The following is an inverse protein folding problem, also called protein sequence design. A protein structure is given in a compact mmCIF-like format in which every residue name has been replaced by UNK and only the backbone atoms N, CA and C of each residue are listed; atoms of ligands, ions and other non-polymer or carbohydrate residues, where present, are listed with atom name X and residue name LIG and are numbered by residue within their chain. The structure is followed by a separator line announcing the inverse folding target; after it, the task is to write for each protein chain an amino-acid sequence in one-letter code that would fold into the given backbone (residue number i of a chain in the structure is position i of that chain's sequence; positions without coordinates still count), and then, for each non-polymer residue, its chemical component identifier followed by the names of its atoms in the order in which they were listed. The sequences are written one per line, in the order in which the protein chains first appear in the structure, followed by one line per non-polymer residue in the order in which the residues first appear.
data_IF_033015849838
#
_entry.id   IF_033015849838
#
_cell.length_a   1.000
_cell.length_b   1.000
_cell.length_c   1.000
_cell.angle_alpha   90.00
_cell.angle_beta   90.00
_cell.angle_gamma   90.00
#
_symmetry.space_group_name_H-M   'P 1'
#
loop_
_entity.id
_entity.type
_entity.pdbx_description
1 polymer ?
#
# COMPACT_ATOMS: atom_id res chain seq x y z
N UNK A 1 -28.68 20.25 37.01
CA UNK A 1 -28.16 20.19 36.01
C UNK A 1 -26.72 20.07 35.92
N UNK A 2 -26.12 18.60 35.70
CA UNK A 2 -24.53 18.71 36.29
C UNK A 2 -23.89 18.32 35.11
N UNK A 3 -22.75 18.83 35.34
CA UNK A 3 -21.77 18.76 33.36
C UNK A 3 -21.27 17.58 33.67
N UNK A 4 -21.56 16.55 33.47
CA UNK A 4 -20.35 15.42 33.36
C UNK A 4 -18.94 15.99 32.40
N UNK A 5 -17.65 16.25 32.85
CA UNK A 5 -16.66 16.44 32.47
C UNK A 5 -16.49 14.79 31.79
N UNK A 6 -15.63 14.93 30.25
CA UNK A 6 -15.24 13.88 30.04
C UNK A 6 -13.82 13.75 30.63
N UNK A 7 -13.73 12.72 30.97
CA UNK A 7 -12.29 12.01 31.28
C UNK A 7 -11.15 11.93 29.60
N UNK A 8 -10.15 12.86 29.86
CA UNK A 8 -9.81 12.28 28.73
C UNK A 8 -8.45 10.89 29.44
N UNK A 9 -8.87 10.05 28.84
CA UNK A 9 -8.00 8.82 29.00
C UNK A 9 -6.68 9.18 28.66
N UNK A 10 -5.75 9.55 28.91
CA UNK A 10 -4.08 9.66 28.67
C UNK A 10 -3.77 8.35 28.55
N UNK A 11 -3.68 7.45 27.34
CA UNK A 11 -3.40 6.41 27.26
C UNK A 11 -1.76 6.53 27.50
N UNK A 12 -0.98 5.58 28.27
CA UNK A 12 0.36 5.24 29.12
C UNK A 12 0.91 4.50 27.39
N UNK A 13 1.97 5.07 26.97
CA UNK A 13 2.85 4.70 25.66
C UNK A 13 3.52 3.37 26.58
N UNK A 14 3.13 2.07 26.73
CA UNK A 14 3.96 0.91 27.18
C UNK A 14 4.49 1.16 25.47
N UNK A 15 5.92 0.87 25.79
CA UNK A 15 6.98 1.15 25.27
C UNK A 15 7.25 -0.15 24.49
N UNK A 16 6.22 -1.17 23.94
CA UNK A 16 6.06 -2.12 23.19
C UNK A 16 6.95 -1.94 21.81
N UNK A 17 7.54 -2.74 21.86
CA UNK A 17 8.90 -3.15 20.46
C UNK A 17 7.90 -3.02 19.52
N UNK A 18 8.40 -1.59 18.37
CA UNK A 18 7.37 -1.93 17.09
C UNK A 18 8.06 -2.99 16.09
N UNK A 19 7.20 -4.03 15.50
CA UNK A 19 7.94 -5.04 14.45
C UNK A 19 8.80 -4.40 13.22
N UNK A 20 8.82 -3.22 13.20
CA UNK A 20 9.93 -2.69 12.53
C UNK A 20 10.53 -1.37 12.79
N UNK A 21 11.57 -1.10 13.09
CA UNK A 21 11.80 -0.13 13.59
C UNK A 21 12.52 1.13 12.23
N UNK A 22 13.46 2.55 12.83
CA UNK A 22 13.83 2.91 11.96
C UNK A 22 15.03 2.36 10.82
N UNK A 23 15.75 1.83 12.21
CA UNK A 23 17.21 1.23 11.20
C UNK A 23 16.80 0.06 10.30
N UNK A 24 15.43 -0.62 10.93
CA UNK A 24 15.38 -1.44 9.56
C UNK A 24 15.23 -1.27 8.28
N UNK A 25 14.18 0.10 8.25
CA UNK A 25 14.00 0.80 6.86
C UNK A 25 15.31 1.77 6.65
N UNK A 26 15.83 2.16 7.21
CA UNK A 26 17.73 2.36 6.65
C UNK A 26 18.20 1.35 5.87
N UNK A 27 18.51 0.42 6.83
CA UNK A 27 19.13 -0.92 5.69
C UNK A 27 18.06 -1.18 4.65
N UNK A 28 16.98 -1.60 4.89
CA UNK A 28 15.95 -1.48 3.62
C UNK A 28 16.40 -0.54 1.86
N UNK A 29 16.90 0.81 2.76
CA UNK A 29 16.67 1.72 1.63
C UNK A 29 18.54 1.59 0.92
N UNK A 30 19.52 1.07 1.82
CA UNK A 30 20.65 0.69 1.47
C UNK A 30 20.53 -0.60 0.40
N UNK A 31 19.55 -1.64 0.56
CA UNK A 31 19.17 -3.03 -0.42
C UNK A 31 18.63 -2.42 -1.38
N UNK A 32 17.56 -1.56 -1.35
CA UNK A 32 16.97 -0.87 -2.67
C UNK A 32 17.55 -0.15 -3.56
N UNK A 33 19.03 0.43 -3.51
CA UNK A 33 19.41 1.19 -3.83
C UNK A 33 20.03 1.04 -5.29
N UNK A 34 19.82 1.19 -6.52
CA UNK A 34 19.58 0.84 -7.97
C UNK A 34 18.83 -0.45 -8.06
N UNK A 35 18.08 -0.73 -7.27
CA UNK A 35 16.99 -1.97 -7.71
C UNK A 35 15.86 -1.42 -8.22
N UNK A 36 15.23 -0.55 -7.32
CA UNK A 36 14.02 0.25 -7.19
C UNK A 36 14.23 2.02 -7.61
N UNK A 37 13.07 2.72 -8.33
CA UNK A 37 13.38 3.98 -8.56
C UNK A 37 13.09 4.38 -7.26
N UNK A 38 14.02 5.42 -7.33
CA UNK A 38 13.36 7.23 -6.09
C UNK A 38 12.67 7.38 -7.29
N UNK A 39 11.52 7.75 -6.72
CA UNK A 39 10.58 8.26 -7.53
C UNK A 39 10.13 9.86 -7.64
N UNK A 40 10.15 10.50 -8.03
CA UNK A 40 9.73 11.84 -8.01
C UNK A 40 8.75 12.24 -6.65
N UNK A 41 9.00 13.80 -6.17
CA UNK A 41 8.05 14.46 -5.27
C UNK A 41 7.55 15.49 -6.25
N UNK A 42 6.59 15.80 -6.73
CA UNK A 42 6.10 16.65 -7.75
C UNK A 42 4.82 17.61 -7.03
N UNK A 43 5.11 19.03 -6.84
CA UNK A 43 4.02 19.77 -6.62
C UNK A 43 2.92 19.71 -7.56
N UNK A 44 1.83 19.84 -6.56
CA UNK A 44 0.18 19.94 -7.88
C UNK A 44 -0.38 21.09 -7.63
N UNK A 45 -0.21 22.21 -8.79
CA UNK A 45 -0.41 23.48 -8.22
C UNK A 45 -2.14 23.88 -7.95
N UNK A 46 -2.65 22.58 -8.74
CA UNK A 46 -4.35 22.81 -8.36
C UNK A 46 -4.73 22.17 -7.18
N UNK A 47 -4.05 21.08 -6.52
CA UNK A 47 -4.29 21.03 -4.84
C UNK A 47 -3.94 21.97 -4.14
N UNK A 48 -3.01 22.40 -5.11
CA UNK A 48 -1.95 23.74 -3.59
C UNK A 48 -3.02 25.18 -3.12
N UNK A 49 -3.45 25.49 -4.62
CA UNK A 49 -4.31 26.76 -4.77
C UNK A 49 -5.64 26.06 -3.92
N UNK A 50 -6.02 24.60 -3.88
CA UNK A 50 -7.44 24.43 -3.32
C UNK A 50 -7.54 24.65 -1.64
N UNK A 51 -5.98 24.34 -1.13
CA UNK A 51 -5.66 23.83 0.16
C UNK A 51 -5.07 24.93 0.70
N UNK A 52 -4.25 26.08 0.00
CA UNK A 52 -3.54 27.27 0.64
C UNK A 52 -2.68 26.48 0.96
N UNK A 53 -1.74 25.85 0.64
CA UNK A 53 -1.00 25.28 1.50
C UNK A 53 -0.23 24.11 -0.03
N UNK A 54 1.24 23.90 -0.26
CA UNK A 54 2.11 23.25 -0.85
C UNK A 54 1.43 21.92 -0.55
N UNK A 55 0.54 21.09 -1.99
CA UNK A 55 0.46 19.65 -1.94
C UNK A 55 1.59 19.24 -2.99
N UNK A 56 2.04 17.90 -2.43
CA UNK A 56 3.19 17.20 -3.36
C UNK A 56 2.47 15.63 -3.35
N UNK A 57 2.74 15.49 -4.89
CA UNK A 57 2.85 14.00 -5.42
C UNK A 57 4.08 12.90 -5.38
N UNK A 58 3.88 12.36 -4.37
CA UNK A 58 4.91 11.50 -4.28
C UNK A 58 4.49 9.97 -5.65
N UNK A 59 5.17 10.06 -6.71
CA UNK A 59 4.73 9.29 -7.87
C UNK A 59 5.31 7.94 -8.00
N UNK A 60 4.31 7.10 -7.04
CA UNK A 60 4.78 5.43 -7.13
C UNK A 60 4.47 4.82 -8.03
N UNK A 61 3.82 5.58 -8.93
CA UNK A 61 2.92 4.46 -10.90
C UNK A 61 4.45 4.83 -11.26
N UNK A 62 5.37 5.50 -11.28
CA UNK A 62 7.09 5.80 -11.70
C UNK A 62 7.44 4.25 -11.59
N UNK A 63 7.48 3.49 -10.68
CA UNK A 63 8.01 1.96 -10.84
C UNK A 63 8.07 1.38 -12.01
N UNK A 64 9.07 0.81 -12.35
CA UNK A 64 9.20 0.18 -13.40
C UNK A 64 8.06 -1.22 -13.96
N UNK A 65 7.12 -1.15 -12.91
CA UNK A 65 6.01 -2.12 -12.50
C UNK A 65 4.51 -1.42 -12.50
N UNK A 66 5.03 -0.45 -12.18
CA UNK A 66 3.74 1.16 -12.12
C UNK A 66 3.05 1.17 -10.97
N UNK A 67 3.57 0.61 -9.82
CA UNK A 67 3.25 0.49 -8.25
C UNK A 67 4.08 0.03 -7.45
N UNK A 68 3.97 0.96 -6.39
CA UNK A 68 4.99 0.87 -4.96
C UNK A 68 5.60 -0.51 -4.49
N UNK A 69 4.09 -1.53 -4.82
CA UNK A 69 4.41 -2.80 -4.55
C UNK A 69 5.79 -3.26 -4.40
N UNK A 70 7.10 -2.97 -5.53
CA UNK A 70 8.52 -3.27 -5.67
C UNK A 70 9.24 -3.53 -5.03
N UNK A 71 8.83 -2.30 -4.02
CA UNK A 71 9.99 -2.20 -2.92
C UNK A 71 9.79 -2.85 -1.81
N UNK A 72 8.62 -3.40 -1.64
CA UNK A 72 8.30 -4.07 -0.53
C UNK A 72 8.85 -6.04 -0.87
N UNK A 73 8.80 -6.24 -2.09
CA UNK A 73 8.49 -6.94 -2.64
C UNK A 73 10.32 -7.60 -3.00
N UNK A 74 10.67 -6.19 -3.73
CA UNK A 74 12.16 -6.55 -3.96
C UNK A 74 13.63 -6.58 -2.50
N UNK A 75 13.06 -5.70 -1.06
CA UNK A 75 13.12 -5.76 0.08
C UNK A 75 13.29 -7.09 0.94
N UNK A 76 12.32 -7.60 0.81
CA UNK A 76 12.28 -9.20 1.33
C UNK A 76 12.73 -10.11 0.44
N UNK A 77 12.90 -9.99 -0.75
CA UNK A 77 13.24 -10.71 -1.57
C UNK A 77 15.15 -10.78 -1.67
N UNK A 78 15.52 -9.94 -1.22
CA UNK A 78 16.85 -9.49 -0.74
C UNK A 78 17.44 -9.10 0.21
N UNK A 79 16.57 -9.82 1.26
CA UNK A 79 16.89 -10.10 2.39
C UNK A 79 16.75 -11.89 3.06
N UNK A 80 16.48 -12.52 1.93
CA UNK A 80 16.75 -13.48 2.10
C UNK A 80 17.76 -14.14 1.89
N UNK A 81 18.73 -15.16 2.53
CA UNK A 81 20.10 -16.38 2.53
C UNK A 81 19.95 -16.49 1.22
N UNK A 82 20.92 -16.67 0.75
CA UNK A 82 21.49 -18.03 -0.77
C UNK A 82 20.05 -19.05 -1.03
N UNK A 83 19.76 -20.02 0.35
CA UNK A 83 19.32 -21.51 0.68
C UNK A 83 18.00 -21.15 -0.05
N UNK A 84 17.02 -19.99 0.41
CA UNK A 84 15.61 -19.75 0.19
C UNK A 84 15.88 -19.32 -0.46
N UNK A 85 16.96 -18.35 -1.78
CA UNK A 85 16.54 -17.71 -2.75
C UNK A 85 16.65 -18.78 -3.97
N UNK A 86 17.37 -19.93 -3.88
CA UNK A 86 17.40 -21.13 -4.65
C UNK A 86 16.57 -21.95 -4.67
N UNK A 87 16.19 -21.79 -3.74
CA UNK A 87 14.35 -22.57 -3.59
C UNK A 87 13.56 -22.20 -4.24
N UNK A 88 13.65 -21.04 -4.57
CA UNK A 88 12.25 -20.08 -5.43
C UNK A 88 11.54 -19.59 -4.20
N UNK A 89 10.72 -18.94 -4.96
CA UNK A 89 9.38 -18.02 -4.04
C UNK A 89 8.37 -18.01 -4.47
N UNK A 90 7.01 -17.84 -3.93
CA UNK A 90 5.94 -18.10 -4.31
C UNK A 90 5.30 -16.83 -3.32
N UNK A 91 4.35 -16.77 -4.24
CA UNK A 91 3.17 -16.12 -3.36
C UNK A 91 1.49 -15.92 -4.30
N UNK A 92 0.25 -15.67 -3.31
CA UNK A 92 -1.18 -15.70 -4.00
C UNK A 92 -1.63 -14.44 -4.18
N UNK A 93 -1.17 -13.80 -5.58
CA UNK A 93 -1.57 -12.81 -5.87
C UNK A 93 -1.96 -12.43 -7.49
N UNK A 94 -2.66 -11.84 -7.46
CA UNK A 94 -3.34 -11.70 -9.36
C UNK A 94 -2.76 -10.33 -9.93
N UNK A 95 -2.50 -8.86 -8.26
CA UNK A 95 -2.87 -7.56 -8.58
C UNK A 95 -1.02 -7.35 -8.61
N UNK A 96 -1.23 -6.02 -8.01
CA UNK A 96 0.05 -4.94 -8.43
C UNK A 96 1.36 -6.20 -7.61
N UNK A 97 1.35 -7.06 -6.46
CA UNK A 97 1.73 -7.86 -5.76
C UNK A 97 2.48 -8.74 -6.34
N UNK A 98 1.58 -9.59 -7.21
CA UNK A 98 2.41 -10.81 -8.01
C UNK A 98 3.40 -10.32 -8.69
N UNK A 99 2.87 -9.16 -9.25
CA UNK A 99 3.71 -8.48 -10.45
C UNK A 99 5.07 -8.29 -9.89
N UNK A 100 4.86 -7.75 -8.81
CA UNK A 100 5.90 -6.98 -8.04
C UNK A 100 7.03 -8.31 -7.71
N UNK A 101 6.87 -9.48 -6.99
CA UNK A 101 7.46 -10.67 -6.96
C UNK A 101 7.59 -10.97 -8.17
N UNK A 102 6.45 -11.32 -9.34
CA UNK A 102 7.61 -11.72 -10.64
C UNK A 102 8.94 -10.95 -11.37
N UNK A 103 8.43 -9.64 -11.20
CA UNK A 103 9.71 -8.61 -11.89
C UNK A 103 10.66 -8.55 -10.73
N UNK A 104 11.06 -8.71 -9.46
CA UNK A 104 11.85 -8.77 -8.79
C UNK A 104 12.35 -10.05 -8.97
N UNK A 105 12.16 -11.04 -8.90
CA UNK A 105 12.46 -12.52 -9.10
C UNK A 105 13.46 -12.78 -10.27
N UNK A 106 12.61 -12.01 -11.75
CA UNK A 106 13.34 -12.20 -12.88
C UNK A 106 14.48 -11.75 -13.01
N UNK A 107 14.43 -9.88 -12.04
CA UNK A 107 15.62 -9.14 -12.17
C UNK A 107 16.80 -9.69 -11.20
N UNK A 108 16.68 -10.61 -10.04
CA UNK A 108 17.38 -11.80 -9.73
C UNK A 108 17.43 -12.63 -10.21
N UNK A 109 17.09 -13.32 -10.96
CA UNK A 109 17.63 -14.68 -11.56
C UNK A 109 16.86 -15.78 -10.69
N UNK A 110 15.80 -15.67 -9.64
CA UNK A 110 15.10 -16.29 -8.80
C UNK A 110 13.96 -16.85 -9.39
N UNK A 111 13.61 -18.21 -9.05
CA UNK A 111 12.46 -18.75 -9.37
C UNK A 111 11.38 -18.19 -9.26
N UNK A 112 10.30 -18.11 -9.69
CA UNK A 112 9.14 -17.44 -8.63
C UNK A 112 7.64 -18.59 -9.38
N UNK A 113 6.84 -18.41 -8.37
CA UNK A 113 5.74 -19.04 -8.79
C UNK A 113 4.55 -18.34 -8.50
N UNK A 114 3.57 -17.83 -8.76
CA UNK A 114 2.31 -17.09 -8.91
C UNK A 114 1.21 -17.32 -8.76
N UNK A 115 0.50 -18.24 -7.22
CA UNK A 115 -0.80 -18.96 -7.44
C UNK A 115 -2.23 -17.68 -7.95
N UNK A 116 -3.06 -18.31 -8.45
CA UNK A 116 -4.11 -17.56 -8.99
C UNK A 116 -5.02 -18.93 -9.09
N UNK A 117 -6.34 -17.89 -8.87
CA UNK A 117 -8.01 -18.50 -9.29
C UNK A 117 -8.04 -18.83 -10.37
N UNK A 118 -8.74 -19.52 -11.00
CA UNK A 118 -9.10 -19.88 -12.38
C UNK A 118 -10.36 -18.48 -12.66
N UNK A 119 -10.24 -17.60 -11.96
CA UNK A 119 -11.74 -16.37 -12.19
C UNK A 119 -10.84 -15.58 -12.70
N UNK A 120 -9.12 -15.36 -12.64
CA UNK A 120 -8.59 -14.30 -12.97
C UNK A 120 -8.57 -14.11 -14.43
N UNK A 121 -9.01 -12.69 -15.50
CA UNK A 121 -8.96 -12.21 -16.22
C UNK A 121 -7.82 -12.66 -16.99
N UNK A 122 -7.45 -12.97 -18.16
CA UNK A 122 -6.75 -13.58 -19.00
C UNK A 122 -5.42 -12.57 -19.00
N UNK A 123 -5.59 -11.42 -19.43
CA UNK A 123 -4.91 -10.23 -19.24
C UNK A 123 -3.88 -9.79 -18.17
N UNK A 124 -4.34 -10.54 -17.10
CA UNK A 124 -4.24 -10.00 -15.83
C UNK A 124 -2.57 -11.31 -15.62
N UNK A 125 -3.29 -12.86 -16.09
CA UNK A 125 -2.91 -13.58 -16.25
C UNK A 125 -1.27 -13.70 -16.93
N UNK A 126 -1.16 -12.99 -17.94
CA UNK A 126 -0.29 -12.87 -19.34
C UNK A 126 0.12 -11.89 -18.62
N UNK A 127 -0.14 -10.71 -18.31
CA UNK A 127 1.08 -9.89 -17.81
C UNK A 127 1.72 -10.10 -16.88
N UNK A 128 1.57 -10.81 -15.54
CA UNK A 128 2.72 -11.85 -15.16
C UNK A 128 3.45 -12.39 -15.40
N UNK A 129 2.82 -13.50 -16.51
CA UNK A 129 3.59 -15.00 -16.94
C UNK A 129 4.49 -14.09 -18.27
N UNK A 130 4.58 -12.66 -18.51
CA UNK A 130 5.28 -11.85 -19.32
C UNK A 130 6.35 -11.34 -18.53
N UNK A 131 6.52 -11.93 -17.15
CA UNK A 131 7.13 -10.87 -16.11
C UNK A 131 8.40 -12.66 -15.37
N UNK A 132 7.91 -13.54 -16.73
CA UNK A 132 9.15 -14.77 -16.43
C UNK A 132 8.33 -15.68 -15.11
N UNK A 133 7.91 -15.26 -14.65
CA UNK A 133 7.00 -16.11 -13.27
C UNK A 133 6.33 -17.21 -13.95
N UNK A 134 6.76 -18.44 -12.60
CA UNK A 134 5.31 -19.45 -13.39
C UNK A 134 4.19 -19.26 -12.62
N UNK A 135 2.56 -19.83 -13.63
CA UNK A 135 1.85 -19.31 -13.31
C UNK A 135 1.25 -20.72 -12.81
N UNK A 136 0.51 -20.46 -11.47
CA UNK A 136 -0.22 -21.43 -10.95
C UNK A 136 -1.64 -21.61 -10.67
N UNK A 137 -2.16 -21.42 -11.49
CA UNK A 137 -3.87 -21.47 -11.52
C UNK A 137 -4.79 -22.59 -10.72
N UNK A 138 -5.28 -22.26 -9.60
CA UNK A 138 -6.22 -23.53 -8.58
C UNK A 138 -7.04 -22.91 -8.26
N UNK A 139 -8.32 -23.85 -8.29
CA UNK A 139 -9.38 -22.85 -7.71
C UNK A 139 -10.37 -21.72 -8.29
N UNK A 140 -11.25 -21.37 -7.29
CA UNK A 140 -12.19 -20.33 -7.71
C UNK A 140 -12.36 -19.14 -7.02
N UNK A 141 -11.74 -19.55 -5.72
CA UNK A 141 -11.13 -18.12 -4.73
C UNK A 141 -9.79 -17.76 -4.38
N UNK A 142 -9.63 -16.34 -3.97
CA UNK A 142 -8.41 -15.91 -3.38
C UNK A 142 -7.86 -16.67 -2.69
N UNK A 143 -8.73 -17.25 -1.42
CA UNK A 143 -8.23 -18.53 -0.44
C UNK A 143 -7.59 -19.65 -1.03
N UNK A 144 -8.30 -20.56 -2.05
CA UNK A 144 -7.59 -21.38 -2.95
C UNK A 144 -6.24 -21.33 -3.58
N UNK A 145 -6.16 -19.86 -3.56
CA UNK A 145 -4.82 -20.09 -4.28
C UNK A 145 -3.92 -19.54 -2.99
N UNK A 146 -3.97 -19.04 -2.01
CA UNK A 146 -3.37 -18.58 -0.59
C UNK A 146 -3.17 -20.62 -0.21
N UNK A 147 -3.92 -21.31 0.14
CA UNK A 147 -3.86 -22.75 0.32
C UNK A 147 -2.73 -23.50 -0.74
N UNK A 148 -2.83 -23.19 -2.03
CA UNK A 148 -1.91 -23.71 -2.67
C UNK A 148 -0.77 -22.58 -2.58
N UNK A 149 -0.63 -21.89 -2.15
CA UNK A 149 0.95 -21.02 -2.26
C UNK A 149 1.58 -21.54 -0.82
N UNK A 150 0.92 -22.05 0.24
CA UNK A 150 1.02 -22.78 1.62
C UNK A 150 1.34 -23.99 1.64
N UNK A 151 0.82 -24.37 0.63
CA UNK A 151 0.93 -26.26 0.51
C UNK A 151 2.27 -26.41 -0.28
N UNK A 152 2.84 -25.21 -1.00
CA UNK A 152 3.94 -25.04 -2.51
C UNK A 152 5.31 -24.98 -1.23
N UNK A 153 5.02 -24.05 0.21
CA UNK A 153 6.13 -23.44 1.06
C UNK A 153 6.15 -24.55 1.93
N UNK A 154 5.16 -25.48 2.24
CA UNK A 154 5.52 -26.76 2.74
C UNK A 154 5.91 -27.77 2.17
N UNK A 155 5.32 -28.41 0.86
CA UNK A 155 6.05 -29.41 0.40
C UNK A 155 7.23 -29.21 -0.54
N UNK A 156 7.61 -27.99 -0.82
CA UNK A 156 8.61 -27.28 -2.03
C UNK A 156 9.75 -27.02 -1.43
N UNK A 157 9.38 -26.44 -0.24
CA UNK A 157 10.59 -25.49 0.89
C UNK A 157 10.67 -24.07 0.01
N UNK A 158 9.09 -23.20 -0.84
CA UNK A 158 9.43 -22.28 -1.32
C UNK A 158 9.17 -21.07 -0.40
N UNK A 159 9.78 -20.13 -0.90
CA UNK A 159 9.82 -18.75 0.60
C UNK A 159 8.55 -18.18 0.11
N UNK A 160 7.44 -18.06 0.76
CA UNK A 160 6.48 -16.91 0.82
C UNK A 160 6.60 -16.03 0.94
N UNK A 161 6.64 -15.36 -0.15
CA UNK A 161 6.18 -13.29 -0.22
C UNK A 161 5.16 -12.65 0.40
N UNK A 162 4.61 -12.27 1.61
CA UNK A 162 3.57 -11.42 2.06
C UNK A 162 3.19 -10.48 1.01
N UNK A 163 2.41 -9.83 0.49
CA UNK A 163 2.25 -8.75 0.29
C UNK A 163 1.93 -7.73 1.13
N UNK A 164 1.75 -7.57 2.18
CA UNK A 164 2.01 -6.75 3.46
C UNK A 164 2.28 -7.18 4.65
N UNK A 165 1.69 -8.24 5.47
CA UNK A 165 2.14 -8.37 6.75
C UNK A 165 3.09 -9.36 6.69
N UNK A 166 4.52 -8.69 6.84
CA UNK A 166 5.99 -8.86 6.63
C UNK A 166 6.80 -7.63 6.86
N UNK A 167 8.00 -7.50 8.01
CA UNK A 167 8.51 -7.18 8.98
C UNK A 167 9.70 -6.47 7.43
N UNK A 168 9.98 -7.06 6.62
CA UNK A 168 10.84 -6.56 5.29
C UNK A 168 10.16 -6.21 4.26
N UNK A 169 8.95 -6.66 3.99
CA UNK A 169 8.27 -5.98 3.22
C UNK A 169 7.79 -4.76 3.45
N UNK A 170 7.35 -4.51 5.06
CA UNK A 170 6.80 -3.18 5.23
C UNK A 170 7.97 -2.08 5.36
N UNK A 171 9.64 -2.66 5.92
CA UNK A 171 10.54 -2.11 5.81
C UNK A 171 10.98 -1.37 4.50
N UNK A 172 10.80 -2.07 3.31
CA UNK A 172 10.76 -1.47 2.22
C UNK A 172 10.06 -0.68 1.68
N UNK A 173 8.47 -0.84 2.03
CA UNK A 173 7.73 0.26 1.84
C UNK A 173 8.11 1.56 2.89
N UNK A 174 8.66 1.54 3.87
CA UNK A 174 8.83 2.39 4.71
C UNK A 174 10.11 3.47 4.19
N UNK A 175 10.74 3.25 2.65
CA UNK A 175 11.81 3.80 2.42
C UNK A 175 11.26 4.43 1.50
N UNK A 176 9.94 4.81 1.71
CA UNK A 176 9.18 6.03 0.44
C UNK A 176 8.99 7.39 2.11
N UNK A 177 9.31 6.87 2.89
CA UNK A 177 8.81 7.99 4.73
C UNK A 177 9.98 8.62 4.20
N UNK A 178 11.21 7.86 4.27
CA UNK A 178 12.52 8.38 4.14
C UNK A 178 12.91 9.35 3.28
N UNK A 179 12.30 9.17 2.18
CA UNK A 179 12.41 10.02 0.62
C UNK A 179 11.43 11.56 0.53
N UNK A 180 10.68 11.06 1.73
CA UNK A 180 9.72 12.32 1.43
C UNK A 180 10.33 12.99 2.80
N UNK A 181 10.61 12.82 3.60
CA UNK A 181 11.23 13.48 4.72
C UNK A 181 12.70 14.35 4.06
N UNK A 182 13.70 13.91 3.51
CA UNK A 182 14.85 14.41 2.80
C UNK A 182 14.21 15.18 1.82
N UNK A 183 13.35 14.92 0.54
CA UNK A 183 12.75 16.07 -0.07
C UNK A 183 11.53 16.78 -0.02
N UNK A 184 11.12 17.02 1.26
CA UNK A 184 10.08 17.85 2.16
C UNK A 184 10.24 17.81 3.21
N UNK A 185 11.54 18.98 3.69
CA UNK A 185 12.03 19.54 5.14
C UNK A 185 11.34 20.09 5.68
N UNK A 186 9.53 20.68 5.47
CA UNK A 186 8.58 21.26 5.88
C UNK A 186 7.15 20.39 5.61
N UNK A 187 7.61 19.11 5.94
CA UNK A 187 6.37 18.09 5.68
C UNK A 187 5.92 18.22 6.72
N UNK A 188 4.66 18.09 6.52
CA UNK A 188 3.42 18.48 7.47
C UNK A 188 2.33 17.57 8.24
N UNK A 189 2.05 16.72 6.90
CA UNK A 189 0.73 15.89 6.69
C UNK A 189 1.51 14.83 5.74
N UNK A 190 1.21 13.63 5.74
CA UNK A 190 1.31 12.29 4.47
C UNK A 190 0.18 11.86 4.56
N UNK A 191 -0.60 12.07 3.23
CA UNK A 191 -1.50 11.06 2.89
C UNK A 191 -1.34 9.54 2.46
N UNK A 192 -1.73 8.57 2.50
CA UNK A 192 -0.98 7.27 2.75
C UNK A 192 -2.41 6.12 2.15
N UNK A 193 -2.63 5.67 1.36
CA UNK A 193 -3.56 4.56 0.54
C UNK A 193 -3.62 3.15 1.62
N UNK A 194 -4.59 2.93 2.35
CA UNK A 194 -4.44 2.05 3.52
C UNK A 194 -5.56 0.85 3.15
N UNK A 195 -4.58 -0.17 3.64
CA UNK A 195 -5.60 -1.44 2.83
C UNK A 195 -4.93 -2.05 4.27
N UNK A 196 -4.23 -3.62 3.95
CA UNK A 196 -3.28 -4.25 4.27
C UNK A 196 -2.36 -3.59 5.49
N UNK A 197 -2.21 -2.53 5.18
CA UNK A 197 -1.12 -1.52 6.42
C UNK A 197 0.17 -1.36 6.24
N UNK A 198 0.41 -2.12 5.23
CA UNK A 198 1.91 -2.80 5.24
C UNK A 198 2.89 -0.67 4.34
N UNK A 199 2.57 -0.14 3.63
CA UNK A 199 2.48 1.07 3.45
C UNK A 199 2.54 1.63 3.99
N UNK A 200 1.51 2.35 5.03
CA UNK A 200 1.04 3.36 5.79
C UNK A 200 1.59 3.24 6.82
N UNK A 201 1.80 1.48 7.18
CA UNK A 201 2.73 1.57 8.77
C UNK A 201 4.06 1.29 8.41
N UNK A 202 4.55 1.78 7.44
CA UNK A 202 6.30 1.26 6.81
C UNK A 202 6.23 3.02 7.28
N UNK A 203 5.84 3.76 5.96
CA UNK A 203 5.59 5.13 6.11
C UNK A 203 5.77 6.02 7.62
N UNK A 204 4.67 5.73 8.36
CA UNK A 204 4.42 5.97 9.00
C UNK A 204 5.11 5.69 10.60
N UNK A 205 5.95 4.50 10.46
CA UNK A 205 7.30 4.20 11.44
C UNK A 205 8.49 5.53 11.01
N UNK A 206 8.88 5.78 9.63
CA UNK A 206 10.13 6.52 9.64
C UNK A 206 9.51 8.03 9.32
N UNK A 207 8.28 8.63 9.34
CA UNK A 207 8.30 9.69 9.11
C UNK A 207 8.04 9.76 10.72
N UNK A 208 7.47 9.01 11.44
CA UNK A 208 7.50 9.46 13.17
C UNK A 208 8.80 9.57 13.84
N UNK A 209 9.39 9.05 13.27
CA UNK A 209 10.98 8.69 14.00
C UNK A 209 11.93 10.05 13.53
N UNK A 210 11.48 10.28 12.60
CA UNK A 210 12.17 11.66 11.73
C UNK A 210 11.66 12.96 12.09
N UNK A 211 10.56 12.85 12.20
CA UNK A 211 9.30 14.25 12.11
C UNK A 211 8.36 13.70 13.13
N UNK A 212 8.48 14.01 14.40
CA UNK A 212 7.22 13.27 14.94
C UNK A 212 5.78 14.03 14.75
N UNK A 213 5.62 15.52 14.83
CA UNK A 213 5.30 16.68 15.06
C UNK A 213 4.28 16.12 13.37
N UNK A 214 4.56 15.26 12.44
CA UNK A 214 3.82 15.41 11.01
C UNK A 214 2.91 14.47 11.43
N UNK A 215 1.99 14.42 10.57
CA UNK A 215 0.16 13.85 10.78
C UNK A 215 0.50 12.67 9.38
N UNK A 216 1.07 11.27 10.10
CA UNK A 216 0.36 10.30 8.57
C UNK A 216 -1.27 9.85 8.80
N UNK A 217 -2.09 9.83 8.02
CA UNK A 217 -3.57 9.89 8.14
C UNK A 217 -3.36 8.41 6.79
N UNK A 218 -4.32 7.38 6.93
CA UNK A 218 -4.64 6.70 6.22
C UNK A 218 -5.71 6.75 5.60
N UNK A 219 -5.54 6.38 4.52
CA UNK A 219 -6.83 6.87 3.79
C UNK A 219 -7.18 5.22 2.82
N UNK A 220 -8.44 4.84 3.19
CA UNK A 220 -8.99 3.45 2.82
C UNK A 220 -10.87 4.17 1.85
N UNK A 221 -11.27 3.22 1.37
CA UNK A 221 -12.52 3.19 1.00
C UNK A 221 -13.19 2.83 2.07
N UNK A 222 -15.09 3.12 1.77
CA UNK A 222 -15.99 2.97 3.04
C UNK A 222 -16.01 1.64 3.05
N UNK A 223 -15.98 1.12 1.92
CA UNK A 223 -16.56 -0.31 1.70
C UNK A 223 -15.61 -1.26 2.16
N UNK A 224 -15.90 -2.01 3.27
CA UNK A 224 -14.95 -3.03 3.82
C UNK A 224 -13.16 -3.17 3.93
N UNK A 225 -13.43 -1.79 4.40
CA UNK A 225 -12.46 -0.91 5.42
C UNK A 225 -11.55 -1.73 6.10
N UNK A 226 -11.01 -3.14 6.26
CA UNK A 226 -10.92 -3.76 6.95
C UNK A 226 -10.33 -3.25 7.89
N UNK A 227 -8.91 -2.53 7.91
CA UNK A 227 -7.78 -2.12 8.97
C UNK A 227 -8.17 -0.89 10.00
N UNK A 228 -9.23 -0.06 9.14
CA UNK A 228 -10.14 0.64 9.92
C UNK A 228 -10.86 0.26 11.51
N UNK A 229 -11.66 -1.13 10.65
CA UNK A 229 -12.88 -1.85 11.51
C UNK A 229 -11.74 -2.40 12.95
N UNK A 230 -10.94 -2.93 12.21
CA UNK A 230 -9.66 -3.66 13.20
C UNK A 230 -9.21 -2.70 14.37
N UNK A 231 -8.79 -1.42 14.14
CA UNK A 231 -8.38 -0.57 14.54
C UNK A 231 -9.26 0.41 15.71
N UNK A 232 -10.59 0.31 15.17
CA UNK A 232 -11.44 0.61 16.02
C UNK A 232 -12.20 -0.48 16.83
N UNK A 233 -12.15 -2.37 16.55
CA UNK A 233 -11.58 -3.06 17.62
C UNK A 233 -11.01 -3.52 18.42
N UNK A 234 -9.78 -2.88 17.84
CA UNK A 234 -8.49 -3.12 19.15
C UNK A 234 -7.80 -4.25 18.78
N UNK A 235 -8.24 -5.15 17.48
CA UNK A 235 -7.84 -6.13 17.53
C UNK A 235 -8.02 -6.36 15.73
N UNK A 236 -7.50 -7.83 15.32
CA UNK A 236 -7.52 -7.53 13.91
C UNK A 236 -9.16 -8.90 13.95
N UNK A 237 -10.26 -7.93 12.55
CA UNK A 237 -11.15 -8.24 12.66
C UNK A 237 -11.36 -8.89 11.55
N UNK A 238 -12.44 -9.39 11.12
CA UNK A 238 -12.93 -10.31 9.14
C UNK A 238 -13.72 -8.88 9.03
N UNK A 239 -13.57 -8.59 8.62
CA UNK A 239 -14.55 -7.83 6.90
C UNK A 239 -15.85 -8.13 6.44
N UNK A 240 -16.66 -7.84 5.46
CA UNK A 240 -16.94 -8.16 4.34
C UNK A 240 -16.70 -7.88 3.28
N UNK A 241 -16.56 -8.43 2.22
CA UNK A 241 -15.32 -7.76 0.97
C UNK A 241 -16.01 -7.71 0.15
N UNK A 242 -16.86 -6.52 -0.41
CA UNK A 242 -17.12 -5.28 -1.58
C UNK A 242 -16.95 -5.42 -2.51
N UNK A 243 -17.43 -4.99 -3.54
CA UNK A 243 -16.72 -4.33 -5.03
C UNK A 243 -16.65 -2.92 -4.79
N UNK A 244 -15.35 -2.54 -4.88
CA UNK A 244 -14.71 -1.12 -4.78
C UNK A 244 -13.82 -0.54 -6.43
N UNK A 245 -13.81 0.50 -6.50
CA UNK A 245 -13.28 0.87 -7.98
C UNK A 245 -11.34 1.42 -7.17
N UNK A 246 -11.67 1.44 -5.63
CA UNK A 246 -10.38 0.44 -4.95
C UNK A 246 -9.73 -0.78 -4.57
N UNK A 247 -10.00 -1.46 -5.91
CA UNK A 247 -10.13 -3.08 -5.73
C UNK A 247 -8.50 -3.37 -5.40
N UNK A 248 -7.66 -2.99 -4.93
CA UNK A 248 -6.23 -2.78 -4.65
C UNK A 248 -6.15 -2.72 -2.74
N UNK A 249 -7.40 -1.91 -2.81
CA UNK A 249 -7.49 -2.26 -0.85
C UNK A 249 -7.99 -2.42 -0.22
N UNK A 250 -8.97 -3.38 -0.88
CA UNK A 250 -10.07 -4.43 -0.74
C UNK A 250 -9.50 -5.52 0.23
N UNK A 251 -9.94 -6.65 0.20
CA UNK A 251 -9.29 -7.74 1.09
C UNK A 251 -9.30 -7.61 3.00
N UNK A 252 -8.94 -8.56 3.38
CA UNK A 252 -8.98 -8.51 5.11
C UNK A 252 -7.59 -8.64 5.29
N UNK A 253 -7.17 -7.80 6.48
CA UNK A 253 -5.61 -8.09 7.38
C UNK A 253 -5.00 -9.07 7.66
N UNK A 254 -5.88 -9.80 7.53
CA UNK A 254 -5.46 -11.67 8.54
C UNK A 254 -6.22 -11.14 10.32
N UNK A 255 -6.98 -12.70 10.40
CA UNK A 255 -6.86 -12.22 11.83
C UNK A 255 -5.80 -12.73 13.11
N UNK A 256 -4.76 -13.44 12.29
CA UNK A 256 -3.15 -13.27 12.61
C UNK A 256 -2.09 -12.33 12.28
N UNK A 257 -2.78 -11.44 11.90
CA UNK A 257 -1.94 -9.98 11.55
C UNK A 257 -1.05 -9.61 12.58
N UNK A 258 0.53 -9.93 12.16
CA UNK A 258 1.58 -9.76 13.41
C UNK A 258 2.58 -8.93 13.03
N UNK A 259 2.43 -8.10 12.41
CA UNK A 259 3.36 -6.79 11.89
C UNK A 259 2.26 -5.36 11.76
N UNK A 260 1.31 -5.60 10.36
CA UNK A 260 0.97 -3.93 10.35
C UNK A 260 0.04 -3.47 11.16
N UNK A 261 -0.89 -3.88 11.61
CA UNK A 261 -1.75 -3.88 12.37
C UNK A 261 -1.64 -3.20 13.57
N UNK A 262 -0.41 -3.49 14.21
CA UNK A 262 0.46 -3.17 15.42
C UNK A 262 0.80 -1.53 14.90
N UNK A 263 1.42 -1.82 13.70
CA UNK A 263 2.12 -0.47 13.08
C UNK A 263 1.54 0.74 13.06
N UNK A 264 0.24 0.57 12.22
CA UNK A 264 -0.75 0.64 12.09
C UNK A 264 -1.66 1.53 13.26
N UNK A 265 -1.78 0.99 14.24
CA UNK A 265 -3.14 1.49 15.59
C UNK A 265 -1.73 2.31 16.08
N UNK A 266 -0.38 2.16 15.97
CA UNK A 266 0.54 2.86 17.07
C UNK A 266 0.95 3.94 16.37
N UNK A 267 1.44 4.20 15.15
CA UNK A 267 1.60 5.23 13.99
C UNK A 267 0.66 6.34 13.36
N UNK A 268 -0.58 5.58 12.84
CA UNK A 268 -1.42 6.24 12.21
C UNK A 268 -2.36 7.22 13.00
N UNK A 269 -2.62 8.96 12.79
CA UNK A 269 -2.82 9.58 13.59
C UNK A 269 -4.35 9.44 13.40
N UNK A 270 -4.40 9.26 12.29
CA UNK A 270 -6.08 9.69 11.50
C UNK A 270 -6.23 7.94 10.45
N UNK A 271 -7.27 7.50 10.28
CA UNK A 271 -8.09 7.22 8.76
C UNK A 271 -9.17 7.94 8.91
N UNK A 272 -9.32 7.91 7.46
CA UNK A 272 -10.18 8.91 6.70
C UNK A 272 -10.86 7.29 5.64
N UNK A 273 -12.33 7.56 5.76
CA UNK A 273 -12.99 6.71 4.39
C UNK A 273 -14.01 7.82 3.23
N UNK A 274 -13.19 6.93 2.22
CA UNK A 274 -13.78 7.72 1.05
C UNK A 274 -15.06 7.04 0.13
N UNK A 275 -15.83 7.61 -0.67
CA UNK A 275 -17.12 6.86 -1.02
C UNK A 275 -16.22 6.60 -2.71
N UNK A 276 -17.07 5.57 -3.55
CA UNK A 276 -16.85 5.37 -4.64
C UNK A 276 -17.08 6.36 -5.68
N UNK A 277 -18.06 7.49 -5.17
CA UNK A 277 -17.75 8.87 -5.97
C UNK A 277 -16.57 9.58 -5.64
N UNK A 278 -16.74 9.64 -4.70
CA UNK A 278 -15.43 10.54 -3.96
C UNK A 278 -14.10 9.57 -4.82
N UNK A 279 -13.70 8.42 -5.00
CA UNK A 279 -12.43 7.55 -5.66
C UNK A 279 -12.83 7.70 -7.09
N UNK A 280 -13.93 7.95 -7.62
CA UNK A 280 -13.80 7.82 -9.04
C UNK A 280 -13.65 9.70 -9.33
N UNK A 281 -13.61 10.35 -8.90
CA UNK A 281 -13.55 11.95 -8.89
C UNK A 281 -12.27 12.51 -8.49
N UNK A 282 -11.67 11.27 -7.88
CA UNK A 282 -9.93 11.18 -7.45
C UNK A 282 -9.32 11.03 -8.83
N UNK A 283 -9.65 9.57 -9.39
CA UNK A 283 -9.14 9.65 -10.66
C UNK A 283 -9.32 10.43 -12.04
N UNK A 284 -10.49 10.87 -11.90
CA UNK A 284 -10.53 11.95 -12.80
C UNK A 284 -9.70 13.67 -12.69
N UNK A 285 -9.82 13.62 -11.31
CA UNK A 285 -8.48 14.71 -10.73
C UNK A 285 -7.57 14.69 -11.54
N UNK A 286 -6.60 13.46 -10.85
CA UNK A 286 -5.74 12.89 -10.99
C UNK A 286 -5.23 12.72 -13.12
N UNK A 287 -6.04 12.39 -13.79
CA UNK A 287 -6.20 12.31 -15.03
C UNK A 287 -6.10 13.74 -15.58
N UNK A 288 -6.91 14.44 -15.67
CA UNK A 288 -7.58 15.76 -15.92
C UNK A 288 -6.53 17.00 -15.43
N UNK A 289 -5.97 16.80 -14.35
CA UNK A 289 -5.93 18.09 -13.63
C UNK A 289 -3.79 17.80 -13.89
N UNK A 290 -3.65 16.71 -13.23
CA UNK A 290 -2.44 16.01 -13.01
C UNK A 290 -1.22 15.48 -14.03
N UNK A 291 -2.64 15.07 -15.42
CA UNK A 291 -1.70 14.11 -16.13
C UNK A 291 -1.67 12.70 -15.47
N UNK A 292 -2.01 12.28 -14.81
CA UNK A 292 -1.68 10.93 -14.05
C UNK A 292 -2.62 9.96 -14.73
N UNK A 293 -2.48 8.66 -14.81
CA UNK A 293 -3.16 7.58 -15.00
C UNK A 293 -2.67 6.74 -13.00
N UNK A 294 -3.66 6.49 -12.71
CA UNK A 294 -3.97 5.99 -11.12
C UNK A 294 -5.00 5.11 -11.58
N UNK A 295 -4.76 4.17 -10.16
CA UNK A 295 -5.70 3.25 -10.30
C UNK A 295 -6.80 3.35 -8.83
N UNK A 296 -7.48 2.77 -8.84
CA UNK A 296 -8.68 3.71 -7.50
C UNK A 296 -8.00 3.87 -6.24
N UNK A 297 -6.84 2.86 -5.92
CA UNK A 297 -6.26 2.92 -4.04
C UNK A 297 -4.78 3.92 -4.60
N UNK A 298 -5.05 4.32 -5.60
CA UNK A 298 -4.15 5.38 -5.90
C UNK A 298 -4.38 6.86 -5.96
N UNK A 299 -5.80 6.68 -6.18
CA UNK A 299 -6.53 8.27 -6.03
C UNK A 299 -7.00 8.64 -5.18
N UNK A 300 -7.01 8.03 -4.13
CA UNK A 300 -7.66 8.03 -2.41
C UNK A 300 -7.12 8.93 -1.74
N UNK A 301 -6.12 9.59 -1.95
CA UNK A 301 -5.46 10.53 -1.23
C UNK A 301 -6.08 12.44 -1.91
N UNK A 302 -6.39 12.13 -3.35
CA UNK A 302 -6.99 13.11 -3.90
C UNK A 302 -8.54 13.18 -3.49
N UNK A 303 -9.08 11.53 -3.17
CA UNK A 303 -10.76 11.73 -3.13
C UNK A 303 -11.02 12.63 -1.57
N UNK A 304 -10.07 12.12 -0.85
CA UNK A 304 -9.98 12.79 0.64
C UNK A 304 -10.19 14.71 0.67
N UNK A 305 -8.99 14.78 -0.33
CA UNK A 305 -9.04 16.27 -0.35
C UNK A 305 -9.88 16.95 -1.21
N UNK A 306 -10.69 16.41 -2.09
CA UNK A 306 -11.50 17.60 -2.95
C UNK A 306 -12.65 16.93 -2.45
N UNK A 307 -12.90 15.90 -1.56
CA UNK A 307 -14.38 15.91 -0.54
C UNK A 307 -13.81 16.43 0.65
N UNK A 308 -13.15 17.02 0.71
CA UNK A 308 -12.78 18.09 2.23
C UNK A 308 -13.22 17.30 3.22
N UNK A 309 -12.85 16.06 3.69
CA UNK A 309 -12.87 14.81 4.66
C UNK A 309 -11.49 15.34 5.60
N UNK A 310 -10.73 16.38 5.21
CA UNK A 310 -9.17 16.36 5.73
C UNK A 310 -8.77 17.78 5.55
N UNK A 311 -8.64 17.91 6.67
CA UNK A 311 -8.28 19.32 7.31
C UNK A 311 -6.29 19.67 7.01
N UNK A 312 -6.47 19.94 5.92
CA UNK A 312 -4.68 20.70 5.18
C UNK A 312 -4.29 22.01 6.01
N UNK A 313 -3.72 21.82 6.84
CA UNK A 313 -2.59 22.82 7.68
C UNK A 313 -1.22 23.49 8.09
N UNK A 314 -0.94 22.78 6.38
CA UNK A 314 0.09 22.45 6.10
C UNK A 314 0.74 21.71 4.84
N UNK A 315 2.34 21.88 4.40
CA UNK A 315 3.06 21.23 3.32
C UNK A 315 2.52 20.19 3.39
N UNK A 316 2.01 18.98 2.76
CA UNK A 316 1.20 18.16 2.37
C UNK A 316 1.65 17.04 0.96
N UNK A 317 2.34 15.93 1.63
CA UNK A 317 2.26 15.10 0.60
C UNK A 317 1.02 13.66 0.45
N UNK A 318 0.93 13.42 -1.10
CA UNK A 318 -0.14 12.59 -1.37
C UNK A 318 1.09 10.86 -2.01
N UNK A 319 0.12 9.98 -1.55
CA UNK A 319 1.36 8.82 -2.52
C UNK A 319 0.21 8.36 -3.22
N UNK A 320 0.72 8.56 -4.73
CA UNK A 320 0.27 8.04 -5.53
C UNK A 320 0.76 6.94 -5.86
N UNK A 321 -0.13 5.43 -5.36
CA UNK A 321 0.76 4.31 -4.88
C UNK A 321 0.48 3.71 -6.30
N UNK A 322 -0.10 3.68 -7.35
CA UNK A 322 -0.49 2.84 -8.01
C UNK A 322 -0.85 3.35 -9.38
N UNK A 323 -0.96 2.70 -10.73
CA UNK A 323 -1.24 3.12 -11.86
C UNK A 323 -1.80 1.87 -12.79
N UNK A 324 -2.46 0.73 -12.31
CA UNK A 324 -2.43 -0.62 -13.03
C UNK A 324 -3.95 -0.75 -12.91
N UNK A 325 -4.78 0.38 -13.41
CA UNK A 325 -6.06 0.24 -13.59
C UNK A 325 -5.93 -0.07 -14.94
N UNK A 326 -7.33 -0.85 -15.65
CA UNK A 326 -7.86 -1.03 -16.54
C UNK A 326 -8.40 -0.11 -17.93
N UNK A 327 -7.31 -0.17 -19.01
CA UNK A 327 -7.89 1.35 -19.75
C UNK A 327 -9.10 1.54 -20.24
N UNK A 328 -9.98 0.62 -20.01
CA UNK A 328 -11.33 0.39 -20.64
C UNK A 328 -11.96 1.26 -19.90
N UNK A 329 -11.77 0.29 -18.68
CA UNK A 329 -12.54 1.42 -17.12
C UNK A 329 -11.92 2.50 -16.90
N UNK A 330 -10.66 2.50 -16.84
CA UNK A 330 -9.72 4.22 -16.80
C UNK A 330 -10.95 5.41 -17.37
N UNK A 331 -10.75 4.83 -18.88
CA UNK A 331 -11.77 6.01 -19.83
C UNK A 331 -13.54 5.88 -19.32
N UNK A 332 -13.94 5.26 -18.88
CA UNK A 332 -15.38 5.36 -18.67
C UNK A 332 -15.30 6.02 -17.78
N UNK A 333 -14.26 5.71 -16.33
CA UNK A 333 -14.62 7.10 -15.30
C UNK A 333 -14.46 8.36 -15.83
N UNK A 334 -13.29 8.45 -16.49
CA UNK A 334 -12.93 10.03 -17.13
C UNK A 334 -13.81 10.31 -17.43
N UNK A 335 -15.00 9.38 -18.53
CA UNK A 335 -16.23 10.24 -19.16
C UNK A 335 -17.67 10.50 -18.47
N UNK A 336 -17.24 10.37 -16.99
CA UNK A 336 -18.59 10.19 -16.08
C UNK A 336 -18.89 9.09 -16.01
N UNK A 337 -18.66 8.01 -16.54
CA UNK A 337 -19.45 6.72 -16.22
C UNK A 337 -19.24 6.09 -15.12
N UNK A 338 -19.79 5.32 -14.80
CA UNK A 338 -19.40 4.20 -13.23
C UNK A 338 -18.90 3.16 -13.97
N UNK A 339 -17.68 2.43 -13.79
CA UNK A 339 -16.70 1.55 -14.17
C UNK A 339 -17.32 0.20 -13.13
#
# INVERSE_FOLDING_TARGET
MTIMKSENLSISADKTLLPVSLAAIEQAAVRLAGQVERTPLVLSDTLSERCGYPVHLKLETLQPIGTFKLRGAMNAILSLDDEARRRGLVTASTGNHGRAVAYAARKLGIPATICMSALVPTNKVEAIRALGAEIRIVGRSQDDAQEEAERLTKSLGLTAIPPFDDADVVAGQGTIGLELVEDMPGLKTVLVPLSGGGLAGGIAVAVKALKPRARVIGISMERGAAMQASVAAGRPVAVREEETLADSLGGGIGLENRVTFALCQARLDEIVLVSEDEIAAGIRHAAREEGLTVEGAGAVGFAAILSRKIDISGPTAIIVSGGNIDPAAHRTIIDGGVA
#
